data_IF_666039730183
#
_entry.id   IF_666039730183
#
_cell.length_a   1.000
_cell.length_b   1.000
_cell.length_c   1.000
_cell.angle_alpha   90.00
_cell.angle_beta   90.00
_cell.angle_gamma   90.00
#
_symmetry.space_group_name_H-M   'P 1'
#
loop_
_entity.id
_entity.type
_entity.pdbx_description
1 polymer ?
#
# COMPACT_ATOMS: atom_id res chain seq x y z
N UNK A 1 -29.87 -6.68 -16.53
CA UNK A 1 -30.18 -5.52 -16.86
C UNK A 1 -28.59 -4.99 -17.20
N UNK A 2 -28.10 -4.26 -17.92
CA UNK A 2 -26.61 -3.95 -17.96
C UNK A 2 -26.47 -2.75 -17.87
N UNK A 3 -25.14 -1.87 -17.93
CA UNK A 3 -24.89 -0.39 -18.10
C UNK A 3 -25.38 -0.62 -19.44
N UNK A 4 -25.86 1.23 -19.28
CA UNK A 4 -26.19 1.67 -20.17
C UNK A 4 -25.33 3.13 -20.82
N UNK A 5 -24.33 3.56 -20.16
CA UNK A 5 -23.43 4.80 -20.02
C UNK A 5 -22.31 3.98 -20.98
N UNK A 6 -21.40 4.81 -21.65
CA UNK A 6 -19.99 4.33 -21.87
C UNK A 6 -19.11 3.97 -20.61
N UNK A 7 -18.56 2.62 -20.70
CA UNK A 7 -17.15 2.37 -19.80
C UNK A 7 -16.46 2.59 -20.12
N UNK A 8 -15.88 3.39 -19.42
CA UNK A 8 -14.24 3.94 -18.94
C UNK A 8 -13.07 3.51 -18.24
N UNK A 9 -11.77 3.01 -18.85
CA UNK A 9 -11.07 2.45 -18.03
C UNK A 9 -9.83 3.55 -18.02
N UNK A 10 -8.76 3.72 -16.38
CA UNK A 10 -7.92 4.57 -15.95
C UNK A 10 -6.86 3.53 -16.78
N UNK A 11 -6.24 4.35 -17.39
CA UNK A 11 -4.43 4.01 -17.56
C UNK A 11 -3.38 4.13 -16.93
N UNK A 12 -2.14 3.28 -16.96
CA UNK A 12 -1.29 3.75 -15.92
C UNK A 12 -0.35 4.89 -16.34
N UNK A 13 -0.60 5.40 -17.31
CA UNK A 13 -0.54 7.16 -17.66
C UNK A 13 -1.41 8.53 -17.21
N UNK A 14 -2.06 7.84 -15.96
CA UNK A 14 -3.40 8.77 -15.97
C UNK A 14 -4.68 8.97 -17.12
N UNK A 15 -4.58 8.95 -18.33
CA UNK A 15 -5.81 8.64 -19.02
C UNK A 15 -6.23 8.09 -18.71
N UNK A 16 -7.53 8.38 -19.50
CA UNK A 16 -8.71 7.14 -19.79
C UNK A 16 -8.52 6.12 -21.32
N UNK A 17 -9.92 5.16 -21.24
CA UNK A 17 -9.87 4.37 -22.43
C UNK A 17 -10.94 3.96 -22.65
N UNK A 18 -11.41 3.44 -23.89
CA UNK A 18 -12.80 2.64 -23.73
C UNK A 18 -12.47 0.79 -23.70
N UNK A 19 -13.40 0.40 -22.68
CA UNK A 19 -13.33 -1.07 -23.03
C UNK A 19 -12.93 -1.88 -24.20
N UNK A 20 -13.21 -1.73 -25.08
CA UNK A 20 -12.33 -2.35 -25.97
C UNK A 20 -11.14 -2.12 -26.57
N UNK A 21 -10.62 -0.91 -26.00
CA UNK A 21 -9.13 -0.52 -25.77
C UNK A 21 -8.38 -1.18 -25.16
N UNK A 22 -9.05 -1.71 -23.92
CA UNK A 22 -8.49 -1.91 -22.76
C UNK A 22 -7.84 -3.61 -22.53
N UNK A 23 -9.26 -4.42 -23.41
CA UNK A 23 -9.08 -5.29 -23.66
C UNK A 23 -7.92 -6.22 -25.19
N UNK A 24 -7.87 -4.90 -25.81
CA UNK A 24 -6.50 -4.97 -27.39
C UNK A 24 -5.57 -4.91 -26.94
N UNK A 25 -5.05 -3.99 -25.40
CA UNK A 25 -3.98 -3.26 -24.88
C UNK A 25 -3.63 -3.66 -23.33
N UNK A 26 -4.30 -4.51 -22.83
CA UNK A 26 -4.02 -5.04 -21.26
C UNK A 26 -3.21 -4.44 -20.34
N UNK A 27 -2.20 -4.24 -20.78
CA UNK A 27 -0.46 -4.21 -20.41
C UNK A 27 -0.89 -2.39 -19.98
N UNK A 28 -1.83 -1.96 -20.76
CA UNK A 28 -1.81 0.05 -20.43
C UNK A 28 -2.68 0.11 -19.20
N UNK A 29 -3.26 -0.58 -18.76
CA UNK A 29 -3.68 -1.02 -17.34
C UNK A 29 -2.83 -1.32 -16.42
N UNK A 30 -1.80 -1.40 -16.08
CA UNK A 30 -1.16 -1.87 -14.62
C UNK A 30 -0.67 -0.91 -14.35
N UNK A 31 -1.16 -0.78 -12.64
CA UNK A 31 -0.65 0.39 -12.56
C UNK A 31 -1.71 1.49 -12.06
N UNK A 32 -2.78 1.53 -12.84
CA UNK A 32 -3.89 2.08 -13.12
C UNK A 32 -4.89 2.76 -12.08
N UNK A 33 -5.23 2.11 -11.09
CA UNK A 33 -5.39 2.26 -10.14
C UNK A 33 -4.52 3.68 -8.85
N UNK A 34 -3.51 3.12 -8.70
CA UNK A 34 -2.45 4.82 -8.15
C UNK A 34 -1.91 6.14 -9.23
N UNK A 35 -2.38 5.38 -10.68
CA UNK A 35 -1.87 6.35 -11.63
C UNK A 35 -3.36 7.26 -11.63
N UNK A 36 -5.08 7.14 -11.35
CA UNK A 36 -5.50 7.31 -11.25
C UNK A 36 -5.49 8.06 -9.82
N UNK A 37 -4.94 7.89 -8.07
CA UNK A 37 -4.46 8.75 -7.60
C UNK A 37 -3.90 9.79 -7.19
N UNK A 38 -2.69 9.75 -7.76
CA UNK A 38 -1.34 10.58 -8.25
C UNK A 38 -2.40 11.79 -9.41
N UNK A 39 -3.22 11.33 -10.12
CA UNK A 39 -4.37 12.52 -10.93
C UNK A 39 -4.90 13.01 -10.26
N UNK A 40 -6.06 12.28 -9.07
CA UNK A 40 -6.56 13.28 -8.08
C UNK A 40 -5.69 14.17 -7.04
N UNK A 41 -5.24 13.43 -6.78
CA UNK A 41 -3.74 14.45 -5.78
C UNK A 41 -3.03 15.77 -6.70
N UNK A 42 -3.16 15.61 -7.75
CA UNK A 42 -2.39 16.67 -8.61
C UNK A 42 -3.86 17.52 -8.85
N UNK A 43 -4.89 17.33 -9.19
CA UNK A 43 -6.42 18.01 -9.37
C UNK A 43 -6.37 18.77 -7.67
N UNK A 44 -6.37 18.11 -6.60
CA UNK A 44 -6.78 18.67 -5.21
C UNK A 44 -5.53 19.19 -5.27
N UNK A 45 -4.34 19.54 -5.23
CA UNK A 45 -3.29 20.11 -4.99
C UNK A 45 -3.73 21.95 -5.86
N UNK A 46 -3.80 22.04 -7.20
CA UNK A 46 -4.14 22.86 -7.64
C UNK A 46 -5.21 23.57 -7.21
N UNK A 47 -6.45 22.75 -6.99
CA UNK A 47 -7.60 23.30 -5.99
C UNK A 47 -7.03 24.52 -4.49
N UNK A 48 -6.04 23.79 -4.03
CA UNK A 48 -5.70 24.03 -2.90
C UNK A 48 -4.39 25.28 -3.13
N UNK A 49 -3.69 25.43 -4.32
CA UNK A 49 -2.82 26.77 -4.86
C UNK A 49 -1.27 25.68 -4.42
N UNK A 50 -0.90 24.65 -5.09
CA UNK A 50 0.55 23.85 -4.24
C UNK A 50 0.87 22.83 -5.01
N UNK A 51 1.65 23.58 -5.95
CA UNK A 51 2.52 23.37 -7.12
C UNK A 51 3.49 22.29 -6.79
N UNK A 52 4.02 22.05 -5.41
CA UNK A 52 4.82 20.68 -5.22
C UNK A 52 4.06 20.02 -4.34
N UNK A 53 3.48 18.63 -4.57
CA UNK A 53 3.49 17.90 -3.53
C UNK A 53 3.56 16.30 -3.60
N UNK A 54 3.70 15.56 -2.75
CA UNK A 54 3.83 14.38 -2.41
C UNK A 54 2.58 13.40 -2.71
N UNK A 55 2.51 12.55 -3.40
CA UNK A 55 1.12 11.49 -3.20
C UNK A 55 1.33 10.31 -2.46
N UNK A 56 0.52 9.70 -1.45
CA UNK A 56 1.15 8.72 -0.70
C UNK A 56 0.06 7.71 -0.25
N UNK A 57 0.05 6.74 -1.24
CA UNK A 57 -1.29 5.94 -1.52
C UNK A 57 -0.86 4.17 -0.52
N UNK A 58 -1.65 3.66 0.83
CA UNK A 58 -1.05 3.01 1.43
C UNK A 58 -1.57 1.97 1.61
N UNK A 59 -1.70 0.70 0.88
CA UNK A 59 -2.31 -0.47 0.79
C UNK A 59 -2.06 -1.70 1.78
N UNK A 60 -2.64 -2.80 1.76
CA UNK A 60 -2.27 -4.06 2.71
C UNK A 60 -0.59 -4.35 2.71
N UNK A 61 -0.01 -4.42 1.34
CA UNK A 61 1.11 -4.76 1.36
C UNK A 61 1.68 -3.79 1.03
N UNK A 62 1.24 -2.93 0.21
CA UNK A 62 2.92 -2.00 -0.51
C UNK A 62 2.21 -0.68 -0.01
N UNK A 63 3.12 0.49 -0.25
CA UNK A 63 2.94 1.95 -0.22
C UNK A 63 3.37 2.63 -1.37
N UNK A 64 2.34 3.42 -2.20
CA UNK A 64 2.72 4.27 -2.83
C UNK A 64 3.12 5.41 -3.50
N UNK A 65 4.15 6.15 -3.55
CA UNK A 65 4.69 7.33 -3.74
C UNK A 65 4.74 7.80 -5.07
N UNK A 66 4.08 8.96 -5.48
CA UNK A 66 4.18 9.91 -6.60
C UNK A 66 4.66 11.15 -6.11
N UNK A 67 5.78 11.60 -6.82
CA UNK A 67 5.72 13.26 -6.82
C UNK A 67 5.12 14.18 -7.85
N UNK A 68 4.36 15.37 -7.53
CA UNK A 68 3.94 16.10 -8.29
C UNK A 68 4.60 17.24 -8.38
N UNK A 69 5.21 17.86 -9.48
CA UNK A 69 5.63 19.53 -9.01
C UNK A 69 5.46 19.61 -10.45
N UNK A 70 5.66 20.98 -10.25
CA UNK A 70 4.71 22.32 -11.38
C UNK A 70 3.53 21.98 -11.63
N UNK A 71 2.30 21.14 -10.38
CA UNK A 71 1.55 20.82 -10.45
C UNK A 71 1.21 19.38 -10.87
N UNK A 72 2.07 18.83 -11.62
CA UNK A 72 1.78 18.05 -12.67
C UNK A 72 2.56 16.35 -12.46
N UNK A 73 1.79 15.12 -12.27
CA UNK A 73 2.59 14.01 -11.75
C UNK A 73 3.91 13.41 -12.95
N UNK A 74 4.53 13.19 -12.18
CA UNK A 74 6.07 12.71 -12.98
C UNK A 74 6.05 11.60 -14.02
N UNK A 75 6.10 11.28 -15.15
CA UNK A 75 6.20 10.23 -16.51
C UNK A 75 6.80 9.91 -16.88
N UNK A 76 6.99 8.13 -17.19
CA UNK A 76 7.92 7.51 -17.62
C UNK A 76 7.45 6.98 -19.16
N UNK A 77 8.31 6.40 -19.89
CA UNK A 77 7.90 5.80 -21.20
C UNK A 77 8.58 3.70 -20.98
N UNK A 78 8.91 3.41 -19.61
CA UNK A 78 9.62 2.31 -19.66
C UNK A 78 8.94 2.16 -18.40
N UNK A 79 8.64 0.93 -17.61
CA UNK A 79 8.21 0.66 -16.37
C UNK A 79 8.88 -0.51 -16.71
N UNK A 80 9.09 -1.32 -14.89
CA UNK A 80 9.80 -2.44 -14.69
C UNK A 80 8.89 -3.54 -13.94
N UNK A 81 8.48 -4.72 -14.20
CA UNK A 81 7.38 -5.54 -13.39
C UNK A 81 7.67 -6.84 -13.25
N UNK A 82 7.63 -7.04 -12.06
CA UNK A 82 8.06 -8.83 -11.89
C UNK A 82 9.37 -9.16 -11.65
N UNK A 83 9.93 -8.06 -11.11
CA UNK A 83 11.47 -8.20 -10.58
C UNK A 83 11.75 -9.46 -9.60
N UNK A 84 12.71 -10.09 -10.10
CA UNK A 84 13.24 -11.28 -8.99
C UNK A 84 13.89 -10.46 -7.84
N UNK A 85 14.35 -9.62 -8.08
CA UNK A 85 14.88 -8.59 -6.69
C UNK A 85 14.43 -7.58 -6.82
N UNK A 86 13.90 -6.89 -5.62
CA UNK A 86 13.44 -5.84 -5.51
C UNK A 86 14.22 -5.23 -5.10
N UNK A 87 15.62 -4.59 -4.99
CA UNK A 87 16.37 -3.85 -5.57
C UNK A 87 17.24 -4.21 -6.54
N UNK A 88 17.36 -4.78 -7.56
CA UNK A 88 18.22 -5.06 -8.78
C UNK A 88 17.24 -4.76 -10.17
N UNK A 89 17.68 -2.88 -10.29
CA UNK A 89 17.29 -2.74 -11.52
C UNK A 89 17.72 -3.61 -12.96
N UNK A 90 16.11 -4.15 -13.72
CA UNK A 90 16.97 -5.05 -14.18
C UNK A 90 16.46 -6.67 -14.68
N UNK A 91 16.03 -7.02 -13.31
CA UNK A 91 15.91 -8.01 -12.47
C UNK A 91 14.13 -8.20 -12.58
N UNK A 92 13.67 -7.45 -13.68
CA UNK A 92 11.75 -7.84 -14.08
C UNK A 92 12.05 -7.19 -15.58
N UNK A 93 10.79 -7.69 -15.69
CA UNK A 93 10.48 -7.48 -17.29
C UNK A 93 9.96 -6.03 -17.97
N UNK A 94 11.02 -5.52 -18.65
CA UNK A 94 10.63 -3.99 -19.01
C UNK A 94 9.76 -4.45 -19.93
N UNK A 95 8.69 -2.96 -19.50
CA UNK A 95 7.52 -2.65 -20.54
C UNK A 95 7.57 -1.32 -21.08
N UNK A 96 7.38 -1.18 -22.23
CA UNK A 96 7.22 0.25 -23.30
C UNK A 96 5.81 0.61 -23.56
N UNK A 97 5.68 1.02 -22.54
CA UNK A 97 4.61 1.94 -22.14
C UNK A 97 3.98 3.28 -21.27
N UNK A 98 3.29 4.55 -22.04
CA UNK A 98 3.51 5.38 -20.65
C UNK A 98 2.93 5.12 -19.66
N UNK A 99 3.41 5.62 -18.53
CA UNK A 99 2.91 5.50 -17.09
C UNK A 99 3.23 7.03 -16.46
N UNK A 100 3.15 6.90 -15.55
CA UNK A 100 3.01 7.64 -13.96
C UNK A 100 4.00 7.20 -13.30
N UNK A 101 5.24 8.07 -12.99
CA UNK A 101 6.49 7.60 -12.27
C UNK A 101 6.14 7.47 -10.64
N UNK A 102 6.40 6.55 -10.28
CA UNK A 102 5.78 6.10 -9.06
C UNK A 102 6.96 5.10 -8.13
N UNK A 103 7.04 5.48 -6.92
CA UNK A 103 7.53 5.04 -6.07
C UNK A 103 7.64 3.88 -5.15
N UNK A 104 7.72 2.74 -5.28
CA UNK A 104 6.79 1.63 -4.41
C UNK A 104 7.70 1.41 -3.38
N UNK A 105 7.02 1.92 -1.93
CA UNK A 105 7.80 1.59 -0.49
C UNK A 105 7.04 0.00 -0.90
N UNK A 106 8.36 -0.88 -0.18
CA UNK A 106 7.63 -2.14 -0.03
C UNK A 106 7.00 -2.56 1.75
N UNK A 107 6.60 -1.49 2.08
CA UNK A 107 5.51 -1.55 3.96
C UNK A 107 4.32 -1.21 3.07
N UNK A 108 3.11 -2.06 3.26
CA UNK A 108 1.64 -1.41 3.89
C UNK A 108 1.20 -1.83 5.09
N UNK A 109 -0.02 -1.77 5.38
CA UNK A 109 -0.96 -2.55 6.36
C UNK A 109 -0.39 -3.50 7.21
N UNK A 110 -0.15 -4.75 6.31
CA UNK A 110 -0.23 -5.98 6.28
C UNK A 110 1.24 -6.20 6.66
N UNK A 111 2.12 -5.23 6.54
CA UNK A 111 4.14 -5.52 6.71
C UNK A 111 4.13 -6.16 8.31
N UNK A 112 4.69 -7.61 8.15
CA UNK A 112 5.09 -8.09 9.48
C UNK A 112 6.15 -7.01 10.03
N UNK A 113 6.00 -7.11 11.46
CA UNK A 113 6.64 -6.74 11.95
C UNK A 113 7.64 -7.83 13.18
N UNK A 114 8.65 -7.28 13.67
CA UNK A 114 9.83 -8.39 14.51
C UNK A 114 10.39 -7.72 14.73
N UNK A 115 12.05 -8.55 15.06
CA UNK A 115 13.06 -7.96 15.90
C UNK A 115 14.18 -8.71 15.34
N UNK A 116 15.39 -8.05 15.15
CA UNK A 116 16.25 -8.60 13.72
C UNK A 116 17.66 -9.31 14.69
N UNK A 117 18.89 -9.98 14.50
CA UNK A 117 19.53 -10.05 15.28
C UNK A 117 20.65 -9.75 15.67
N UNK A 118 20.33 -8.20 15.92
CA UNK A 118 20.58 -7.01 16.04
C UNK A 118 19.95 -6.25 16.91
N UNK A 119 18.58 -6.71 17.29
CA UNK A 119 18.11 -6.27 18.42
C UNK A 119 17.18 -4.87 17.85
N UNK A 120 17.13 -4.86 16.36
CA UNK A 120 16.10 -3.74 15.52
C UNK A 120 14.92 -4.09 15.59
N UNK A 121 14.12 -3.39 15.68
CA UNK A 121 12.70 -3.76 15.03
C UNK A 121 12.91 -3.49 13.40
N UNK A 122 12.12 -4.64 12.76
CA UNK A 122 12.04 -4.33 11.52
C UNK A 122 10.85 -4.35 10.72
N UNK A 123 10.31 -4.55 10.26
CA UNK A 123 8.87 -3.96 9.43
C UNK A 123 8.72 -4.49 8.13
N UNK A 124 8.49 -5.22 7.19
CA UNK A 124 8.70 -6.14 6.42
C UNK A 124 9.85 -6.87 5.75
N UNK A 125 10.52 -6.94 4.90
CA UNK A 125 9.71 -7.25 3.13
C UNK A 125 8.40 -7.68 3.17
N UNK A 126 8.71 -8.80 4.36
CA UNK A 126 7.21 -9.87 4.12
C UNK A 126 5.93 -9.36 4.96
N UNK A 127 4.65 -9.79 4.38
CA UNK A 127 3.61 -9.44 4.41
C UNK A 127 2.39 -10.53 4.66
N UNK A 128 1.79 -10.38 5.83
CA UNK A 128 0.70 -11.00 6.24
C UNK A 128 -0.77 -10.69 4.79
N UNK A 129 -0.57 -9.82 3.87
CA UNK A 129 -2.07 -9.94 3.03
C UNK A 129 -2.65 -9.37 3.53
N UNK A 130 -4.07 -9.82 2.68
CA UNK A 130 -5.65 -10.14 3.32
C UNK A 130 -6.08 -11.09 4.20
N UNK A 131 -5.22 -12.11 3.96
CA UNK A 131 -5.86 -13.29 4.48
C UNK A 131 -4.42 -14.28 4.62
N UNK A 132 -3.67 -14.80 5.68
CA UNK A 132 -4.50 -14.86 7.07
C UNK A 132 -4.54 -13.06 7.38
N UNK A 133 -3.63 -12.20 7.00
CA UNK A 133 -3.92 -10.95 7.38
C UNK A 133 -3.29 -10.65 8.59
N UNK A 134 -3.41 -9.41 9.50
CA UNK A 134 -2.95 -8.83 10.78
C UNK A 134 -3.85 -9.84 11.68
N UNK A 135 -2.87 -9.84 12.55
CA UNK A 135 -3.67 -10.54 13.71
C UNK A 135 -4.81 -10.52 14.35
N UNK A 136 -5.05 -8.65 14.48
CA UNK A 136 -6.23 -8.25 14.88
C UNK A 136 -7.56 -8.78 13.80
N UNK A 137 -7.38 -9.10 11.94
CA UNK A 137 -8.40 -9.84 11.36
C UNK A 137 -9.43 -10.95 11.82
N UNK A 138 -8.80 -11.53 13.19
CA UNK A 138 -9.07 -12.64 13.52
C UNK A 138 -8.95 -13.87 12.51
N UNK A 139 -8.30 -13.87 11.36
CA UNK A 139 -8.79 -14.54 10.38
C UNK A 139 -7.21 -16.02 10.72
N UNK A 140 -7.02 -16.40 11.52
CA UNK A 140 -5.59 -16.95 11.85
C UNK A 140 -4.34 -16.35 11.79
N UNK A 141 -4.21 -15.51 11.46
CA UNK A 141 -2.69 -14.51 11.57
C UNK A 141 -2.13 -14.72 13.01
N UNK A 142 -0.51 -14.45 12.79
CA UNK A 142 0.09 -14.71 14.20
C UNK A 142 1.21 -13.99 14.26
N UNK A 143 2.02 -13.58 13.62
CA UNK A 143 3.06 -12.91 13.51
C UNK A 143 2.65 -10.78 13.57
N UNK A 144 2.72 -10.07 14.05
CA UNK A 144 2.29 -8.79 14.41
C UNK A 144 2.62 -7.79 13.46
N UNK A 145 1.56 -7.01 12.68
CA UNK A 145 1.77 -6.35 11.52
C UNK A 145 1.63 -4.77 11.96
N UNK A 146 1.80 -3.68 11.06
CA UNK A 146 1.57 -1.75 11.33
C UNK A 146 -0.16 -2.07 11.46
N UNK A 147 -0.96 -2.43 11.00
CA UNK A 147 -2.23 -2.45 11.04
C UNK A 147 -2.48 -3.55 12.55
N UNK A 148 -1.81 -3.84 13.63
CA UNK A 148 -1.55 -4.63 14.47
C UNK A 148 -1.02 -3.63 15.71
N UNK A 149 -0.11 -2.86 15.36
CA UNK A 149 0.50 -1.73 15.80
C UNK A 149 -0.53 -0.58 15.65
N UNK A 150 -1.04 -0.35 14.97
CA UNK A 150 -2.14 0.76 14.82
C UNK A 150 -3.24 0.33 15.54
N UNK A 151 -4.13 -0.75 15.83
CA UNK A 151 -4.91 -0.92 16.74
C UNK A 151 -4.49 -0.89 18.35
N UNK A 152 -3.18 -1.51 18.49
CA UNK A 152 -2.60 -1.15 19.66
C UNK A 152 -2.60 0.35 20.30
N UNK A 153 -2.61 0.94 19.16
CA UNK A 153 -2.09 2.27 19.82
C UNK A 153 -3.34 3.30 19.25
N UNK A 154 -4.73 2.93 18.96
CA UNK A 154 -5.83 3.47 18.96
C UNK A 154 -6.35 4.24 18.10
N UNK A 155 -5.28 3.88 16.79
CA UNK A 155 -5.31 5.03 15.89
C UNK A 155 -6.63 4.18 14.53
N UNK A 156 -6.64 3.33 14.65
CA UNK A 156 -7.72 2.17 14.64
C UNK A 156 -8.73 1.94 14.90
N UNK A 157 -9.97 2.52 14.85
CA UNK A 157 -11.39 1.86 16.13
C UNK A 157 -11.62 0.36 15.53
N UNK A 158 -11.24 -0.32 16.43
CA UNK A 158 -11.38 -1.96 16.53
C UNK A 158 -13.20 -2.41 16.11
N UNK A 159 -13.84 -1.70 16.22
CA UNK A 159 -15.05 -1.83 15.92
C UNK A 159 -16.13 -1.18 14.98
N UNK A 160 -15.04 0.05 14.32
CA UNK A 160 -16.01 0.56 13.08
C UNK A 160 -14.89 0.14 11.89
N UNK A 161 -14.19 -0.90 11.74
CA UNK A 161 -13.22 -1.08 11.15
C UNK A 161 -13.87 -1.84 9.35
N UNK A 162 -13.51 -0.66 8.39
CA UNK A 162 -13.99 -1.60 7.08
C UNK A 162 -15.93 -1.04 6.91
N UNK A 163 -15.75 0.31 7.87
CA UNK A 163 -17.43 0.87 8.17
C UNK A 163 -18.24 -0.12 8.63
N UNK A 164 -17.65 -0.82 9.98
CA UNK A 164 -18.24 -1.70 10.84
C UNK A 164 -18.37 -3.23 10.69
N UNK A 165 -17.92 -3.56 9.31
CA UNK A 165 -17.91 -4.54 8.37
C UNK A 165 -17.03 -6.21 8.81
N UNK A 166 -16.51 -5.36 9.95
CA UNK A 166 -15.11 -6.28 10.51
C UNK A 166 -15.32 -5.49 11.77
N UNK A 167 -14.83 -6.51 12.59
CA UNK A 167 -14.98 -5.94 14.03
C UNK A 167 -13.38 -6.57 14.36
N UNK A 168 -12.72 -6.00 15.21
CA UNK A 168 -11.07 -6.26 15.08
C UNK A 168 -10.65 -6.65 16.33
N UNK A 169 -9.73 -7.88 16.95
CA UNK A 169 -9.41 -8.22 17.80
C UNK A 169 -7.87 -7.41 18.43
N UNK A 170 -7.99 -6.63 18.69
CA UNK A 170 -6.96 -5.28 19.70
C UNK A 170 -6.33 -6.12 20.71
N UNK A 171 -6.75 -7.57 21.53
CA UNK A 171 -5.93 -8.50 22.56
C UNK A 171 -5.40 -9.39 21.70
N UNK A 172 -5.41 -9.96 20.68
CA UNK A 172 -4.63 -11.03 19.58
C UNK A 172 -3.62 -10.20 19.46
N UNK A 173 -3.63 -8.74 18.62
CA UNK A 173 -2.95 -7.86 18.19
C UNK A 173 -1.49 -7.55 19.11
N UNK A 174 -2.10 -6.91 20.69
CA UNK A 174 -1.32 -6.35 21.59
C UNK A 174 -0.39 -7.70 22.01
N UNK A 175 -1.01 -8.76 21.60
CA UNK A 175 -0.62 -10.12 22.38
C UNK A 175 0.89 -10.50 20.96
N UNK A 176 0.60 -10.14 20.11
CA UNK A 176 1.79 -11.09 18.88
C UNK A 176 2.62 -9.73 19.20
N UNK A 177 2.50 -8.59 19.41
CA UNK A 177 3.32 -7.30 19.40
C UNK A 177 4.72 -7.43 20.56
N UNK A 178 3.75 -8.19 22.14
CA UNK A 178 4.53 -8.71 23.11
C UNK A 178 5.50 -9.66 22.72
N UNK A 179 4.94 -11.00 21.95
CA UNK A 179 5.34 -12.07 21.74
C UNK A 179 6.69 -11.92 20.68
N UNK A 180 6.47 -11.04 19.99
CA UNK A 180 7.57 -10.64 18.79
C UNK A 180 8.25 -9.37 19.21
N UNK A 181 7.90 -8.16 19.32
CA UNK A 181 8.86 -7.36 19.50
C UNK A 181 8.63 -7.29 21.26
N UNK A 182 7.90 -7.15 22.19
CA UNK A 182 8.35 -6.55 23.26
C UNK A 182 9.07 -7.37 23.97
N UNK A 183 9.06 -8.78 24.49
CA UNK A 183 9.78 -10.00 25.02
C UNK A 183 11.18 -9.52 24.74
N UNK A 184 11.50 -9.57 23.06
CA UNK A 184 13.08 -9.59 22.71
C UNK A 184 13.74 -8.79 23.22
N UNK A 185 12.96 -7.37 23.51
CA UNK A 185 13.51 -6.25 23.68
C UNK A 185 13.19 -5.50 24.89
N UNK A 186 12.28 -6.02 26.07
CA UNK A 186 12.29 -5.46 27.14
C UNK A 186 11.19 -4.36 27.51
N UNK A 187 9.94 -4.00 26.41
CA UNK A 187 9.52 -3.03 25.95
C UNK A 187 7.83 -3.63 26.73
N UNK A 188 7.04 -2.58 27.22
CA UNK A 188 5.48 -2.46 27.27
C UNK A 188 4.49 -2.80 25.47
N UNK A 189 3.45 -3.03 25.80
CA UNK A 189 3.24 -3.29 24.47
C UNK A 189 2.56 -2.12 23.23
N UNK A 190 2.84 -0.94 24.20
CA UNK A 190 2.95 0.53 23.30
C UNK A 190 3.98 1.00 22.65
N UNK A 191 5.37 0.63 23.72
CA UNK A 191 6.70 0.60 23.32
C UNK A 191 7.08 -0.31 21.98
N UNK A 192 6.51 -1.57 22.46
CA UNK A 192 6.83 -2.86 21.02
C UNK A 192 5.54 -2.12 20.06
N UNK A 193 4.42 -1.25 20.05
CA UNK A 193 3.68 -0.96 18.85
C UNK A 193 3.86 0.45 18.03
N UNK A 194 5.03 1.29 19.15
CA UNK A 194 5.32 2.66 18.78
C UNK A 194 6.80 2.65 17.94
N UNK A 195 7.64 1.57 17.90
CA UNK A 195 8.87 1.50 17.23
C UNK A 195 9.04 0.49 16.31
#
# INVERSE_FOLDING_TARGET
VGLTCPLFLMLSGGGITTLDTAVRFPVRLMESGPAGGAIFSSHIAAELGLDSVLSYDMGGTTAKVCLIDEGQPQTARTFEVAREYRFLKGSGIPLRIPVIEMVEVGAGGGSIAGVDSMRRISVGPGSAGSNPGPVCYGLGGKLPTVTDADVTLGRIDPNNFAGGSMRLDSESAADALIRSVGDSLGFSVEHAALG
#
